data_IF_908396384399
#
_entry.id   IF_908396384399
#
_cell.length_a   1.000
_cell.length_b   1.000
_cell.length_c   1.000
_cell.angle_alpha   90.00
_cell.angle_beta   90.00
_cell.angle_gamma   90.00
#
_symmetry.space_group_name_H-M   'P 1'
#
loop_
_entity.id
_entity.type
_entity.pdbx_description
1 polymer ?
#
# COMPACT_ATOMS: atom_id res chain seq x y z
N UNK A 1 2.98 -0.56 -24.90
CA UNK A 1 3.20 -0.75 -23.44
C UNK A 1 2.48 -0.27 -22.29
N UNK A 2 1.69 -0.09 -22.04
CA UNK A 2 0.66 0.57 -20.58
C UNK A 2 -0.21 0.00 -20.38
N UNK A 3 -0.06 -0.62 -19.12
CA UNK A 3 -0.71 -0.78 -18.05
C UNK A 3 -0.11 -1.36 -16.76
N UNK A 4 0.05 -0.88 -15.62
CA UNK A 4 0.91 -1.67 -14.72
C UNK A 4 0.98 -0.39 -13.18
N UNK A 5 -0.49 -0.22 -13.43
CA UNK A 5 -0.96 0.80 -12.08
C UNK A 5 -2.51 0.40 -11.52
N UNK A 6 -2.50 -1.44 -11.75
CA UNK A 6 -4.35 -1.95 -11.34
C UNK A 6 -3.68 -2.97 -10.70
N UNK A 7 -4.06 -2.43 -8.90
CA UNK A 7 -3.85 -3.59 -8.01
C UNK A 7 -2.01 -4.03 -7.55
N UNK A 8 -1.87 -3.13 -6.77
CA UNK A 8 -0.19 -3.60 -5.95
C UNK A 8 -0.42 -3.64 -4.48
N UNK A 9 -0.82 -4.60 -3.67
CA UNK A 9 -0.24 -5.14 -2.31
C UNK A 9 0.69 -5.39 -2.06
N UNK A 10 1.51 -4.33 -0.93
CA UNK A 10 2.78 -4.82 -0.23
C UNK A 10 3.76 -4.68 -0.51
N UNK A 11 4.53 -3.83 0.16
CA UNK A 11 5.88 -3.55 -0.03
C UNK A 11 6.65 -4.42 1.67
N UNK A 12 7.42 -4.72 1.39
CA UNK A 12 8.81 -4.98 2.44
C UNK A 12 9.64 -3.37 2.77
N UNK A 13 9.68 -3.36 3.87
CA UNK A 13 10.93 -2.17 4.09
C UNK A 13 12.09 -2.82 5.07
N UNK A 14 12.99 -2.15 5.18
CA UNK A 14 13.77 -1.94 6.23
C UNK A 14 13.69 -0.84 6.33
N UNK A 15 13.44 -0.91 7.69
CA UNK A 15 14.23 0.20 8.94
C UNK A 15 15.11 -0.27 9.28
N UNK A 16 16.32 0.61 9.90
CA UNK A 16 17.62 0.31 10.04
C UNK A 16 17.43 -0.76 10.23
N UNK A 17 16.62 -1.27 12.22
CA UNK A 17 16.93 -2.30 12.68
C UNK A 17 15.55 -3.78 12.65
N UNK A 18 14.58 -3.39 11.62
CA UNK A 18 13.48 -4.17 11.24
C UNK A 18 13.09 -4.55 10.27
N UNK A 19 12.74 -5.93 9.83
CA UNK A 19 11.93 -6.16 8.62
C UNK A 19 10.70 -6.42 8.77
N UNK A 20 10.00 -5.13 8.06
CA UNK A 20 8.30 -4.89 8.09
C UNK A 20 7.64 -5.01 6.47
N UNK A 21 6.42 -5.30 6.87
CA UNK A 21 5.68 -5.75 6.15
C UNK A 21 4.44 -4.86 6.41
N UNK A 22 3.71 -4.29 4.91
CA UNK A 22 2.82 -2.75 4.76
C UNK A 22 1.54 -3.42 4.35
N UNK A 23 0.16 -3.64 4.07
CA UNK A 23 -0.75 -4.06 3.69
C UNK A 23 -1.84 -2.96 3.55
N UNK A 24 -1.96 -2.20 2.87
CA UNK A 24 -2.67 -0.77 2.29
C UNK A 24 -4.22 -1.41 2.94
N UNK A 25 -5.17 -0.28 3.78
CA UNK A 25 -6.21 -0.76 4.39
C UNK A 25 -7.10 0.06 3.13
N UNK A 26 -7.43 0.62 2.03
CA UNK A 26 -8.25 0.35 0.88
C UNK A 26 -7.07 0.87 -0.32
N UNK A 27 -7.61 0.71 -1.49
CA UNK A 27 -6.77 0.69 -2.75
C UNK A 27 -6.50 2.14 -3.07
N UNK A 28 -5.83 2.87 -2.61
CA UNK A 28 -5.20 3.92 -3.00
C UNK A 28 -3.81 4.51 -2.84
N UNK A 29 -2.83 5.35 -3.18
CA UNK A 29 -1.68 5.74 -2.82
C UNK A 29 -1.70 6.05 -1.23
N UNK A 30 -2.73 6.78 -0.49
CA UNK A 30 -2.64 7.73 0.61
C UNK A 30 -2.85 6.65 1.65
N UNK A 31 -3.05 5.41 1.38
CA UNK A 31 -3.27 4.18 2.23
C UNK A 31 -1.85 3.68 2.63
N UNK A 32 -0.34 4.42 1.70
CA UNK A 32 0.30 4.14 1.73
C UNK A 32 1.40 5.24 2.31
N UNK A 33 0.92 6.30 1.57
CA UNK A 33 1.61 7.53 2.09
C UNK A 33 1.68 7.75 3.94
N UNK A 34 0.76 8.27 3.67
CA UNK A 34 0.13 8.95 5.20
C UNK A 34 0.45 7.52 6.44
N UNK A 35 0.21 6.39 6.28
CA UNK A 35 0.44 5.62 7.41
C UNK A 35 1.99 5.50 7.66
N UNK A 36 3.09 5.24 6.88
CA UNK A 36 4.21 5.15 6.99
C UNK A 36 4.93 6.26 6.76
N UNK A 37 4.58 7.52 6.27
CA UNK A 37 5.73 8.19 6.36
C UNK A 37 5.21 9.93 6.78
N UNK A 38 3.93 9.93 7.15
CA UNK A 38 3.48 11.30 7.74
C UNK A 38 4.14 11.07 9.34
N UNK A 39 4.49 12.02 10.03
CA UNK A 39 5.45 12.37 11.15
C UNK A 39 3.91 12.45 12.15
N UNK A 40 3.37 12.33 11.89
CA UNK A 40 1.84 11.98 12.71
C UNK A 40 1.68 10.67 13.35
N UNK A 41 2.13 9.74 12.72
CA UNK A 41 2.21 8.54 12.74
C UNK A 41 3.22 7.22 13.24
N UNK A 42 4.54 8.18 13.93
CA UNK A 42 5.37 8.07 14.51
C UNK A 42 4.60 7.57 16.21
N UNK A 43 4.63 6.43 16.69
CA UNK A 43 4.71 5.87 17.85
C UNK A 43 3.20 5.76 18.17
N UNK A 44 2.58 5.80 19.51
CA UNK A 44 1.10 5.63 19.77
C UNK A 44 0.72 4.64 18.95
N UNK A 45 0.64 3.81 17.92
CA UNK A 45 -0.08 2.93 17.18
C UNK A 45 0.06 3.14 15.79
N UNK A 46 0.90 4.15 15.49
CA UNK A 46 1.31 4.81 13.73
C UNK A 46 2.23 3.97 13.48
N UNK A 47 2.20 3.90 11.78
CA UNK A 47 3.11 1.97 11.41
C UNK A 47 4.26 3.01 10.91
N UNK A 48 4.83 4.35 10.86
CA UNK A 48 5.56 5.29 10.71
C UNK A 48 7.00 4.90 11.58
N UNK A 49 7.36 3.52 10.80
CA UNK A 49 8.08 2.62 11.97
C UNK A 49 9.75 3.32 12.30
N UNK A 50 10.09 3.97 10.75
CA UNK A 50 11.17 4.13 10.27
C UNK A 50 10.98 5.61 10.77
N UNK A 51 10.35 6.55 11.78
CA UNK A 51 10.71 7.47 12.56
C UNK A 51 10.70 8.69 11.44
N UNK A 52 10.29 8.61 10.41
CA UNK A 52 10.32 10.13 9.13
C UNK A 52 9.85 10.89 9.79
N UNK A 53 10.41 12.21 10.06
CA UNK A 53 10.03 13.40 10.04
C UNK A 53 10.26 14.09 8.97
N UNK A 54 9.11 14.71 7.68
CA UNK A 54 9.57 15.62 7.84
C UNK A 54 8.62 16.77 7.14
N UNK A 55 8.55 17.96 7.66
CA UNK A 55 7.59 18.90 7.50
C UNK A 55 7.22 19.21 5.98
N UNK A 56 7.97 19.20 4.88
CA UNK A 56 7.67 19.84 3.89
C UNK A 56 6.83 18.59 3.05
N UNK A 57 6.94 17.39 3.50
CA UNK A 57 6.19 15.99 3.05
C UNK A 57 5.25 16.18 3.99
N UNK A 58 4.79 16.52 5.12
CA UNK A 58 3.56 16.61 6.11
C UNK A 58 2.68 17.57 5.43
N UNK A 59 3.17 18.77 4.79
CA UNK A 59 2.51 19.64 4.61
C UNK A 59 1.83 19.07 2.76
N UNK A 60 2.97 18.49 1.81
CA UNK A 60 2.40 18.26 0.81
C UNK A 60 1.48 17.13 1.28
N UNK A 61 1.24 16.35 1.98
CA UNK A 61 0.52 15.44 2.29
C UNK A 61 -1.21 15.61 2.37
N UNK A 62 -1.06 16.77 3.29
CA UNK A 62 -2.39 17.23 3.87
C UNK A 62 -2.93 18.16 2.44
N UNK A 63 -2.35 18.28 1.86
CA UNK A 63 -2.78 19.22 0.68
C UNK A 63 -3.53 18.18 -0.25
N UNK A 64 -1.88 17.16 -0.40
CA UNK A 64 -3.25 15.60 -1.09
C UNK A 64 -3.99 15.32 -0.59
N UNK A 65 -4.44 15.36 0.69
CA UNK A 65 -5.45 14.82 1.49
C UNK A 65 -6.98 15.63 0.93
N UNK A 66 -6.96 16.75 0.67
CA UNK A 66 -8.05 17.85 0.45
C UNK A 66 -8.28 17.67 -0.83
N UNK A 67 -7.78 16.91 -1.98
CA UNK A 67 -8.05 16.68 -3.39
C UNK A 67 -8.77 15.63 -3.58
N UNK A 68 -9.71 15.40 -4.86
CA UNK A 68 -10.24 14.27 -5.00
C UNK A 68 -8.97 13.28 -6.09
N UNK A 69 -8.97 12.45 -5.88
CA UNK A 69 -8.55 11.12 -6.34
C UNK A 69 -7.81 11.25 -7.76
N UNK A 70 -8.52 11.76 -8.82
CA UNK A 70 -7.57 11.96 -10.08
C UNK A 70 -6.77 13.23 -9.99
N UNK A 71 -7.11 14.30 -9.23
CA UNK A 71 -6.28 15.50 -8.88
C UNK A 71 -5.07 15.45 -8.31
N UNK A 72 -5.47 14.49 -7.03
CA UNK A 72 -4.65 14.07 -6.31
C UNK A 72 -3.31 13.15 -7.07
N UNK A 73 -3.19 12.48 -8.01
CA UNK A 73 -2.52 11.32 -8.41
C UNK A 73 -1.47 12.20 -8.66
N UNK A 74 -0.94 13.22 -9.47
CA UNK A 74 0.27 13.45 -9.90
C UNK A 74 1.12 13.99 -8.33
N UNK A 75 0.26 14.42 -7.29
CA UNK A 75 0.78 14.98 -6.47
C UNK A 75 1.49 13.68 -5.42
N UNK A 76 0.81 13.42 -5.19
CA UNK A 76 1.17 11.97 -4.60
C UNK A 76 2.63 11.16 -5.00
N UNK A 77 2.26 10.95 -6.15
CA UNK A 77 3.57 10.39 -6.97
C UNK A 77 4.90 11.46 -7.00
N UNK A 78 4.48 12.95 -6.81
CA UNK A 78 5.68 13.30 -6.49
C UNK A 78 5.88 13.34 -5.02
N UNK A 79 4.87 13.34 -3.76
CA UNK A 79 5.43 13.48 -2.62
C UNK A 79 6.31 11.52 -2.46
N UNK A 80 5.67 10.62 -3.23
CA UNK A 80 6.33 9.34 -2.70
C UNK A 80 7.93 9.67 -3.40
N UNK A 81 7.84 10.31 -4.66
CA UNK A 81 9.11 10.50 -5.32
C UNK A 81 10.82 11.55 -4.12
N UNK A 82 9.67 12.39 -3.34
CA UNK A 82 10.34 13.16 -2.80
C UNK A 82 10.72 12.33 -1.28
N UNK A 83 9.79 11.81 -0.96
CA UNK A 83 10.14 10.97 0.49
C UNK A 83 11.45 9.57 0.40
N UNK A 84 11.36 9.46 -1.28
CA UNK A 84 12.64 8.05 -1.33
C UNK A 84 13.61 8.97 -2.06
N UNK A 85 13.71 9.76 -2.08
CA UNK A 85 15.27 10.84 -2.05
C UNK A 85 15.84 10.88 -0.50
N UNK A 86 14.75 10.90 0.37
CA UNK A 86 15.36 10.94 2.22
C UNK A 86 15.52 9.26 2.55
N UNK A 87 15.64 8.34 1.71
CA UNK A 87 15.35 7.06 1.97
C UNK A 87 14.97 6.79 3.04
N UNK A 88 14.29 6.65 3.69
CA UNK A 88 13.58 6.40 5.27
C UNK A 88 13.39 5.05 5.47
N UNK A 89 12.99 4.38 4.50
CA UNK A 89 12.70 2.83 4.22
C UNK A 89 13.74 2.30 3.02
N UNK A 90 14.42 1.16 3.08
CA UNK A 90 14.76 0.14 1.68
C UNK A 90 13.66 -0.92 1.30
N UNK A 91 13.24 -0.69 0.45
CA UNK A 91 12.11 -1.47 -0.27
C UNK A 91 12.82 -2.74 -1.03
N UNK A 92 11.95 -3.87 -0.23
CA UNK A 92 12.94 -5.13 -0.79
C UNK A 92 12.03 -5.89 -2.05
N UNK A 93 10.73 -6.15 -1.47
CA UNK A 93 10.33 -6.84 -2.42
C UNK A 93 8.18 -6.31 -2.63
N UNK A 94 7.81 -6.50 -3.75
CA UNK A 94 6.48 -6.45 -4.06
C UNK A 94 5.92 -7.85 -3.83
N UNK A 95 5.39 -7.52 -2.97
CA UNK A 95 4.35 -9.65 -2.76
C UNK A 95 3.21 -9.80 -3.93
N UNK A 96 3.64 -10.93 -4.73
CA UNK A 96 2.41 -11.94 -5.16
C UNK A 96 2.28 -12.90 -4.42
N UNK A 97 0.91 -13.18 -4.45
CA UNK A 97 0.42 -14.59 -3.69
C UNK A 97 -0.03 -15.47 -5.04
N UNK A 98 0.12 -16.49 -4.46
CA UNK A 98 -0.52 -17.68 -5.44
C UNK A 98 -0.97 -18.34 -4.77
N UNK A 99 -2.55 -18.44 -5.46
CA UNK A 99 -3.58 -19.62 -5.31
C UNK A 99 -3.93 -20.70 -5.53
N UNK A 100 -4.49 -21.92 -4.88
CA UNK A 100 -5.03 -23.18 -5.52
C UNK A 100 -5.92 -23.34 -5.02
N UNK A 101 -6.85 -23.79 -5.68
CA UNK A 101 -8.10 -24.21 -5.11
C UNK A 101 -8.58 -25.80 -5.81
N UNK A 102 -8.84 -26.33 -5.09
CA UNK A 102 -9.55 -28.24 -5.50
C UNK A 102 -10.18 -28.07 -6.64
N UNK A 103 -10.17 -29.03 -7.68
CA UNK A 103 -11.64 -29.45 -8.93
C UNK A 103 -12.49 -28.93 -8.57
N UNK A 104 -13.23 -29.22 -7.46
CA UNK A 104 -14.42 -29.81 -7.03
C UNK A 104 -14.85 -28.06 -6.47
N UNK A 105 -13.74 -26.92 -6.33
CA UNK A 105 -14.30 -25.65 -6.21
C UNK A 105 -14.58 -24.84 -7.03
N UNK A 106 -16.11 -24.41 -6.92
CA UNK A 106 -16.90 -23.06 -7.72
C UNK A 106 -16.37 -22.08 -7.23
N UNK A 107 -16.35 -21.03 -7.76
CA UNK A 107 -16.50 -19.54 -7.54
C UNK A 107 -15.68 -18.57 -6.99
N UNK A 108 -14.11 -19.91 -7.31
CA UNK A 108 -13.05 -19.41 -6.59
C UNK A 108 -12.33 -18.22 -7.98
N UNK A 109 -12.45 -16.91 -7.30
CA UNK A 109 -11.80 -15.56 -7.96
C UNK A 109 -11.05 -14.90 -6.95
N UNK A 110 -10.37 -14.54 -6.99
CA UNK A 110 -9.37 -13.22 -6.24
C UNK A 110 -9.55 -11.86 -6.99
N UNK A 111 -10.10 -10.66 -6.06
CA UNK A 111 -10.10 -9.42 -6.51
C UNK A 111 -8.99 -8.68 -6.20
N UNK A 112 -8.66 -7.61 -7.18
CA UNK A 112 -7.68 -6.59 -7.23
C UNK A 112 -7.60 -5.95 -6.10
N UNK A 113 -8.67 -6.04 -5.04
CA UNK A 113 -8.16 -5.34 -3.77
C UNK A 113 -10.06 -5.69 -2.92
N UNK A 114 -9.73 -6.29 -1.68
CA UNK A 114 -8.46 -6.70 -0.78
C UNK A 114 -8.13 -7.96 -1.82
N UNK A 115 -6.92 -8.22 -2.16
CA UNK A 115 -6.11 -9.55 -2.50
C UNK A 115 -6.31 -10.82 -2.00
N UNK A 116 -7.29 -11.30 -1.67
CA UNK A 116 -8.02 -12.52 -0.77
C UNK A 116 -9.22 -13.30 -1.93
N UNK A 117 -9.32 -14.70 -1.77
CA UNK A 117 -10.04 -15.10 -2.17
C UNK A 117 -11.58 -14.59 -1.72
N UNK A 118 -12.44 -14.11 -2.76
CA UNK A 118 -14.02 -13.42 -2.07
C UNK A 118 -15.15 -15.07 -1.93
N UNK A 119 -14.63 -15.14 -0.21
CA UNK A 119 -15.72 -16.46 0.33
C UNK A 119 -16.86 -16.24 0.01
N UNK A 120 -17.44 -14.92 -0.11
CA UNK A 120 -18.91 -15.49 -0.35
C UNK A 120 -19.74 -16.13 -1.29
N UNK A 121 -18.68 -15.55 -2.39
CA UNK A 121 -19.31 -16.92 -3.59
C UNK A 121 -18.22 -18.28 -3.80
N UNK A 122 -18.03 -18.62 -3.07
CA UNK A 122 -17.07 -19.80 -3.01
C UNK A 122 -18.25 -20.79 -2.99
N UNK A 123 -18.71 -21.96 -3.99
CA UNK A 123 -19.43 -23.19 -3.81
C UNK A 123 -18.54 -24.40 -3.81
N UNK A 124 -19.07 -25.44 -3.62
CA UNK A 124 -18.51 -26.88 -4.10
C UNK A 124 -19.70 -27.21 -5.65
N UNK A 125 -18.69 -27.80 -6.51
CA UNK A 125 -19.31 -28.41 -7.73
C UNK A 125 -20.12 -29.87 -6.91
N UNK A 126 -21.39 -30.28 -7.47
CA UNK A 126 -22.05 -31.53 -6.95
C UNK A 126 -21.71 -32.56 -8.31
#
# INVERSE_FOLDING_TARGET
MRRAWDSFSMSFGVVPEEIVAWNPDYPSANANLQPLFASSEIGSGGFNLGRYHNAEVDRMLAEAAALSMDEAKEKRANIDRRIAQDVPVVPLVFRRNAFLHGSGVSGFFVDPFPAYPNYLVVGVQK
#
